data_IF_450684000969
#
_entry.id   IF_450684000969
#
_cell.length_a   1.000
_cell.length_b   1.000
_cell.length_c   1.000
_cell.angle_alpha   90.00
_cell.angle_beta   90.00
_cell.angle_gamma   90.00
#
_symmetry.space_group_name_H-M   'P 1'
#
loop_
_entity.id
_entity.type
_entity.pdbx_description
1 polymer ?
#
# COMPACT_ATOMS: atom_id res chain seq x y z
N UNK A 1 -32.35 -8.72 1.13
CA UNK A 1 -33.32 -7.14 1.29
C UNK A 1 -32.82 -6.00 0.51
N UNK A 2 -32.73 -6.14 -0.80
CA UNK A 2 -32.12 -5.08 -1.81
C UNK A 2 -31.99 -3.39 -0.72
N UNK A 3 -31.28 -2.60 -0.67
CA UNK A 3 -31.45 -1.56 0.07
C UNK A 3 -31.61 -0.41 -0.92
N UNK A 4 -32.34 0.96 -1.08
CA UNK A 4 -32.42 2.24 -1.83
C UNK A 4 -30.83 2.60 -0.99
N UNK A 5 -30.00 2.85 -2.16
CA UNK A 5 -28.83 3.47 -1.64
C UNK A 5 -29.00 5.13 -2.54
N UNK A 6 -27.98 5.86 -1.37
CA UNK A 6 -27.67 7.52 -2.02
C UNK A 6 -26.72 7.73 -2.82
N UNK A 7 -26.45 8.20 -4.17
CA UNK A 7 -25.29 9.02 -4.96
C UNK A 7 -24.14 8.66 -3.78
N UNK A 8 -24.53 9.38 -2.97
CA UNK A 8 -23.06 10.00 -1.89
C UNK A 8 -22.49 8.81 -0.89
N UNK A 9 -23.61 7.68 -1.15
CA UNK A 9 -23.23 6.24 -0.36
C UNK A 9 -22.11 5.24 -0.81
N UNK A 10 -21.90 5.81 -2.42
CA UNK A 10 -20.63 5.11 -3.25
C UNK A 10 -19.43 5.99 -3.01
N UNK A 11 -18.56 5.43 -2.24
CA UNK A 11 -17.47 5.93 -2.19
C UNK A 11 -16.48 6.80 -3.72
N UNK A 12 -16.62 6.05 -4.79
CA UNK A 12 -16.15 6.59 -5.37
C UNK A 12 -17.01 8.02 -5.96
N UNK A 13 -18.47 8.22 -5.63
CA UNK A 13 -19.36 9.38 -5.81
C UNK A 13 -18.96 10.41 -4.84
N UNK A 14 -18.51 10.20 -3.59
CA UNK A 14 -18.51 10.96 -2.40
C UNK A 14 -18.51 12.53 -2.77
N UNK A 15 -17.66 13.29 -3.68
CA UNK A 15 -18.08 14.63 -4.01
C UNK A 15 -19.12 14.91 -4.08
N UNK A 16 -19.97 14.56 -4.60
CA UNK A 16 -21.24 14.64 -4.97
C UNK A 16 -21.73 15.69 -4.08
N UNK A 17 -21.47 15.54 -2.36
CA UNK A 17 -22.16 16.19 -1.19
C UNK A 17 -21.60 17.67 -1.46
N UNK A 18 -20.22 17.88 -1.98
CA UNK A 18 -19.87 19.28 -2.02
C UNK A 18 -20.82 20.24 -2.97
N UNK A 19 -21.52 19.57 -3.90
CA UNK A 19 -22.56 20.26 -4.87
C UNK A 19 -24.03 20.24 -3.88
N UNK A 20 -24.58 21.02 -3.63
CA UNK A 20 -25.82 21.13 -2.91
C UNK A 20 -27.18 21.31 -4.09
N UNK A 21 -27.92 20.02 -3.57
CA UNK A 21 -29.04 20.02 -4.71
C UNK A 21 -29.30 21.50 -5.37
N UNK A 22 -29.86 22.39 -4.72
CA UNK A 22 -30.73 23.64 -4.78
C UNK A 22 -29.54 24.35 -5.21
N UNK A 23 -28.34 24.07 -5.94
CA UNK A 23 -27.11 25.42 -6.48
C UNK A 23 -27.31 24.54 -8.34
N UNK A 24 -28.39 23.17 -8.76
CA UNK A 24 -28.56 23.17 -10.19
C UNK A 24 -29.65 24.21 -10.49
N UNK A 25 -29.40 24.70 -11.34
CA UNK A 25 -30.40 25.85 -11.71
C UNK A 25 -31.08 25.13 -13.29
N UNK A 26 -32.19 25.67 -13.86
CA UNK A 26 -33.18 24.92 -14.93
C UNK A 26 -31.64 24.75 -16.16
N UNK A 27 -30.93 25.96 -16.47
CA UNK A 27 -30.07 26.03 -17.56
C UNK A 27 -29.26 24.74 -17.51
N UNK A 28 -28.48 24.27 -16.12
CA UNK A 28 -27.34 23.51 -15.72
C UNK A 28 -28.50 22.03 -16.29
N UNK A 29 -29.71 21.69 -15.68
CA UNK A 29 -30.82 20.71 -16.12
C UNK A 29 -31.02 20.70 -17.80
N UNK A 30 -31.09 21.61 -18.31
CA UNK A 30 -31.29 21.95 -19.40
C UNK A 30 -30.47 21.39 -20.83
N UNK A 31 -28.93 21.87 -20.31
CA UNK A 31 -27.77 21.46 -20.78
C UNK A 31 -27.66 19.76 -20.71
N UNK A 32 -27.67 19.68 -19.16
CA UNK A 32 -27.19 17.64 -18.33
C UNK A 32 -28.18 17.34 -19.57
N UNK A 33 -29.55 17.65 -19.76
CA UNK A 33 -30.03 16.27 -20.50
C UNK A 33 -30.25 16.11 -21.84
N UNK A 34 -28.82 16.96 -22.47
CA UNK A 34 -28.39 16.74 -23.98
C UNK A 34 -27.69 16.29 -24.29
N UNK A 35 -26.95 15.11 -22.76
CA UNK A 35 -25.71 14.69 -23.14
C UNK A 35 -25.61 12.78 -23.73
N UNK A 36 -25.21 13.06 -24.62
CA UNK A 36 -25.45 11.90 -25.25
C UNK A 36 -24.83 10.21 -24.37
N UNK A 37 -25.24 9.32 -24.52
CA UNK A 37 -25.29 8.09 -23.67
C UNK A 37 -24.07 7.89 -23.82
N UNK A 38 -23.09 7.77 -24.62
CA UNK A 38 -21.86 6.87 -25.04
C UNK A 38 -20.96 7.70 -25.09
N UNK A 39 -21.07 8.93 -25.74
CA UNK A 39 -19.65 10.09 -25.81
C UNK A 39 -19.73 10.87 -24.38
N UNK A 40 -20.66 11.10 -23.70
CA UNK A 40 -20.64 11.57 -22.24
C UNK A 40 -21.42 11.31 -20.87
N UNK A 41 -22.14 10.43 -21.03
CA UNK A 41 -22.95 10.28 -19.76
C UNK A 41 -21.63 8.58 -19.43
N UNK A 42 -21.68 8.12 -20.54
CA UNK A 42 -21.13 6.67 -20.17
C UNK A 42 -19.46 7.04 -19.75
N UNK A 43 -18.59 7.40 -20.55
CA UNK A 43 -17.32 7.86 -20.83
C UNK A 43 -16.81 8.86 -19.67
N UNK A 44 -18.00 9.71 -18.88
CA UNK A 44 -17.91 10.67 -17.81
C UNK A 44 -18.05 10.00 -16.31
N UNK A 45 -18.72 8.97 -16.49
CA UNK A 45 -19.44 7.60 -15.39
C UNK A 45 -17.98 6.94 -15.09
N UNK A 46 -17.77 6.26 -16.10
CA UNK A 46 -16.40 5.49 -16.18
C UNK A 46 -15.05 6.51 -16.03
N UNK A 47 -14.76 7.72 -16.33
CA UNK A 47 -13.53 8.37 -16.14
C UNK A 47 -13.96 8.34 -14.77
N UNK A 48 -14.62 8.65 -13.79
CA UNK A 48 -15.18 8.99 -12.33
C UNK A 48 -14.86 7.37 -11.60
N UNK A 49 -15.31 6.22 -11.97
CA UNK A 49 -15.12 4.97 -11.67
C UNK A 49 -13.21 4.54 -11.51
N UNK A 50 -12.98 4.96 -12.65
CA UNK A 50 -11.48 4.78 -13.03
C UNK A 50 -11.85 3.10 -13.65
N UNK A 51 -12.59 3.12 -14.61
CA UNK A 51 -12.95 1.48 -14.98
C UNK A 51 -12.33 1.68 -16.44
N UNK A 52 -11.34 0.95 -16.96
CA UNK A 52 -10.73 0.67 -17.87
C UNK A 52 -11.25 -0.12 -18.80
N UNK A 53 -12.35 -0.81 -18.89
CA UNK A 53 -13.45 -2.00 -19.68
C UNK A 53 -14.03 -1.35 -20.59
N UNK A 54 -14.05 -1.21 -21.80
CA UNK A 54 -14.88 -0.92 -22.80
C UNK A 54 -15.65 -2.08 -22.72
N UNK A 55 -17.40 -1.87 -22.22
CA UNK A 55 -18.30 -2.65 -23.36
C UNK A 55 -18.46 -3.04 -24.28
N UNK A 56 -18.48 -3.88 -25.35
CA UNK A 56 -18.99 -3.91 -26.04
C UNK A 56 -20.22 -3.41 -26.81
N UNK A 57 -20.35 -2.39 -27.16
CA UNK A 57 -22.11 -1.77 -27.80
C UNK A 57 -22.93 -2.13 -28.89
N UNK A 58 -23.29 -3.88 -28.64
CA UNK A 58 -24.11 -5.03 -29.55
C UNK A 58 -25.49 -5.44 -28.70
N UNK A 59 -26.29 -6.53 -29.40
CA UNK A 59 -27.08 -6.79 -28.89
C UNK A 59 -26.58 -8.04 -27.67
N UNK A 60 -25.13 -7.98 -26.88
CA UNK A 60 -25.11 -9.14 -26.32
C UNK A 60 -24.93 -8.04 -24.73
N UNK A 61 -24.86 -6.85 -25.27
CA UNK A 61 -24.59 -6.11 -24.00
C UNK A 61 -25.78 -6.13 -22.92
N UNK A 62 -25.05 -6.59 -21.61
CA UNK A 62 -25.78 -6.79 -20.84
C UNK A 62 -26.19 -5.75 -19.44
N UNK A 63 -25.34 -4.50 -19.14
CA UNK A 63 -25.61 -3.14 -18.91
C UNK A 63 -24.31 -1.98 -19.59
N UNK A 64 -24.24 -1.25 -19.24
CA UNK A 64 -24.06 0.06 -20.01
C UNK A 64 -22.47 0.22 -19.23
N UNK A 65 -22.19 -0.44 -17.96
CA UNK A 65 -21.10 -0.27 -17.26
C UNK A 65 -21.10 -1.45 -16.50
N UNK A 66 -20.33 -2.06 -16.09
CA UNK A 66 -19.76 -3.42 -15.23
C UNK A 66 -18.60 -3.47 -14.70
N UNK A 67 -19.05 -3.19 -13.31
CA UNK A 67 -17.55 -2.41 -12.45
C UNK A 67 -17.32 -2.85 -11.22
N UNK A 68 -16.59 -2.81 -10.19
CA UNK A 68 -16.29 -3.00 -8.78
C UNK A 68 -16.34 -1.91 -8.43
N UNK A 69 -17.45 -1.59 -7.38
CA UNK A 69 -17.07 -0.05 -6.90
C UNK A 69 -17.71 -0.58 -4.90
N UNK A 70 -17.02 0.53 -4.17
CA UNK A 70 -17.36 0.57 -3.13
C UNK A 70 -18.44 1.24 -2.53
N UNK A 71 -19.09 0.37 -1.74
CA UNK A 71 -20.38 1.67 -1.07
C UNK A 71 -20.27 1.23 0.42
N UNK A 72 -20.03 2.08 1.25
CA UNK A 72 -19.94 2.28 2.15
C UNK A 72 -18.48 1.51 3.01
N UNK A 73 -17.57 1.53 2.56
CA UNK A 73 -16.56 0.89 2.61
C UNK A 73 -16.79 -0.64 2.33
N UNK A 74 -17.77 -1.51 1.48
CA UNK A 74 -17.76 -3.10 1.32
C UNK A 74 -17.90 -2.63 -0.65
N UNK A 75 -16.73 -3.33 -0.60
CA UNK A 75 -16.78 -3.60 -2.46
C UNK A 75 -17.81 -4.74 -2.66
N UNK A 76 -18.32 -3.81 -3.87
CA UNK A 76 -19.53 -4.63 -4.56
C UNK A 76 -19.48 -4.71 -5.73
N UNK A 77 -19.64 -5.63 -6.56
CA UNK A 77 -20.00 -5.71 -8.19
C UNK A 77 -20.89 -4.64 -8.19
N UNK A 78 -20.89 -3.86 -9.34
CA UNK A 78 -21.61 -3.05 -9.79
C UNK A 78 -22.37 -2.86 -11.14
N UNK A 79 -23.52 -3.39 -11.37
CA UNK A 79 -24.07 -2.79 -13.16
C UNK A 79 -24.81 -1.63 -13.75
N UNK A 80 -24.67 -0.75 -14.39
CA UNK A 80 -25.12 0.40 -14.65
C UNK A 80 -26.35 0.21 -15.64
N UNK A 81 -27.44 0.87 -15.82
CA UNK A 81 -28.06 1.24 -16.75
C UNK A 81 -27.83 2.33 -16.97
N UNK A 82 -27.83 3.07 -18.07
CA UNK A 82 -27.61 4.23 -18.88
C UNK A 82 -28.70 4.88 -19.55
N UNK A 83 -29.11 6.21 -19.60
CA UNK A 83 -30.01 6.51 -20.63
C UNK A 83 -29.94 8.04 -20.89
N UNK A 84 -29.16 8.43 -22.50
CA UNK A 84 -28.63 9.73 -22.36
C UNK A 84 -29.62 10.53 -23.49
N UNK A 85 -29.85 11.74 -24.12
CA UNK A 85 -30.68 12.53 -24.44
C UNK A 85 -31.27 11.90 -25.57
N UNK A 86 -31.29 11.01 -26.02
CA UNK A 86 -31.90 9.96 -27.03
C UNK A 86 -33.88 9.64 -26.58
N UNK A 87 -33.31 9.63 -25.09
CA UNK A 87 -34.77 9.29 -23.92
C UNK A 87 -35.20 10.30 -23.28
N UNK A 88 -36.17 11.33 -23.98
CA UNK A 88 -36.80 12.35 -23.17
C UNK A 88 -37.76 11.73 -21.98
N UNK A 89 -37.99 10.93 -22.43
CA UNK A 89 -39.04 10.11 -20.84
C UNK A 89 -38.47 8.97 -21.37
N UNK A 90 -38.31 8.16 -20.15
CA UNK A 90 -38.08 6.97 -19.77
C UNK A 90 -39.26 6.26 -19.51
N UNK A 91 -39.50 5.03 -20.09
CA UNK A 91 -40.26 3.89 -19.74
C UNK A 91 -40.23 2.90 -19.81
N UNK A 92 -40.63 1.66 -18.89
CA UNK A 92 -40.43 0.71 -18.91
C UNK A 92 -40.47 -0.22 -20.11
N UNK A 93 -41.33 0.14 -21.32
CA UNK A 93 -40.59 -0.25 -22.72
C UNK A 93 -38.94 0.17 -23.34
N UNK A 94 -38.39 1.26 -22.70
CA UNK A 94 -37.14 1.36 -23.11
C UNK A 94 -35.94 0.55 -22.31
N UNK A 95 -36.70 0.40 -21.33
CA UNK A 95 -35.50 -0.58 -20.26
C UNK A 95 -35.36 -1.89 -20.12
N UNK A 96 -36.70 -2.76 -19.77
CA UNK A 96 -37.28 -3.83 -19.22
C UNK A 96 -36.35 -5.16 -20.05
N UNK A 97 -35.73 -4.83 -20.97
CA UNK A 97 -35.15 -5.32 -21.82
C UNK A 97 -33.13 -5.86 -20.81
N UNK A 98 -32.74 -4.38 -21.18
CA UNK A 98 -31.99 -4.39 -19.96
C UNK A 98 -32.02 -4.79 -18.66
N UNK A 99 -33.32 -4.50 -17.50
CA UNK A 99 -32.86 -5.06 -16.65
C UNK A 99 -33.48 -6.63 -16.68
N UNK A 100 -34.27 -7.22 -17.53
CA UNK A 100 -33.94 -8.80 -17.35
C UNK A 100 -33.03 -9.35 -17.61
N UNK A 101 -31.70 -8.89 -18.40
CA UNK A 101 -30.56 -9.41 -18.52
C UNK A 101 -29.68 -9.06 -17.05
N UNK A 102 -30.05 -8.20 -16.31
CA UNK A 102 -29.40 -7.90 -15.61
C UNK A 102 -29.99 -8.95 -14.08
N UNK A 103 -30.82 -9.57 -14.20
CA UNK A 103 -30.67 -11.08 -13.53
C UNK A 103 -29.94 -12.33 -13.92
N UNK A 104 -29.28 -11.94 -15.22
CA UNK A 104 -28.74 -13.24 -15.29
C UNK A 104 -26.92 -13.28 -15.04
N UNK A 105 -26.67 -12.21 -14.55
CA UNK A 105 -25.31 -11.91 -13.90
C UNK A 105 -25.44 -12.66 -12.66
N UNK A 106 -24.29 -13.28 -12.29
CA UNK A 106 -24.07 -13.87 -10.67
C UNK A 106 -23.71 -12.80 -10.07
N UNK A 107 -24.01 -12.65 -8.66
CA UNK A 107 -23.06 -11.99 -7.66
C UNK A 107 -22.65 -10.55 -7.59
N UNK A 108 -24.19 -9.70 -8.29
CA UNK A 108 -24.34 -8.42 -8.45
C UNK A 108 -24.75 -8.04 -6.75
N UNK A 109 -23.31 -7.24 -6.44
CA UNK A 109 -24.00 -6.06 -5.37
C UNK A 109 -24.62 -4.73 -5.39
N UNK A 110 -24.54 -4.39 -6.34
CA UNK A 110 -25.47 -3.31 -6.49
C UNK A 110 -25.98 -3.05 -8.26
N UNK A 111 -26.99 -2.27 -8.17
CA UNK A 111 -27.52 -1.65 -9.72
C UNK A 111 -27.98 -0.29 -9.80
N UNK A 112 -27.63 0.51 -10.52
CA UNK A 112 -27.68 1.67 -10.80
C UNK A 112 -28.35 1.72 -11.80
N UNK A 113 -29.46 2.52 -12.25
CA UNK A 113 -29.90 3.02 -13.18
C UNK A 113 -30.14 4.93 -13.46
N UNK A 114 -29.58 5.21 -14.51
CA UNK A 114 -29.56 6.42 -14.58
C UNK A 114 -29.72 6.75 -16.04
N UNK A 115 -30.82 8.26 -15.89
CA UNK A 115 -31.23 8.85 -16.89
C UNK A 115 -30.93 10.36 -16.68
N UNK A 116 -30.65 11.39 -18.19
CA UNK A 116 -30.46 12.81 -18.35
C UNK A 116 -32.44 12.98 -18.62
N UNK A 117 -32.72 12.14 -19.09
CA UNK A 117 -34.77 12.38 -19.19
C UNK A 117 -35.30 11.76 -18.17
N UNK A 118 -36.40 12.91 -18.48
CA UNK A 118 -37.69 11.72 -17.22
C UNK A 118 -37.96 10.59 -16.66
N UNK A 119 -37.62 9.92 -15.76
CA UNK A 119 -37.79 8.60 -15.69
C UNK A 119 -39.11 8.61 -14.92
N UNK A 120 -39.82 7.46 -15.57
CA UNK A 120 -41.16 7.46 -15.14
C UNK A 120 -41.79 6.44 -14.32
N UNK A 121 -42.39 6.59 -13.56
CA UNK A 121 -42.88 5.61 -12.30
C UNK A 121 -42.88 3.66 -12.63
N UNK A 122 -43.48 3.92 -13.97
CA UNK A 122 -43.65 2.94 -14.60
C UNK A 122 -41.75 2.17 -14.86
N UNK A 123 -41.03 2.83 -15.19
CA UNK A 123 -39.61 2.36 -15.30
C UNK A 123 -39.02 2.40 -13.81
N UNK A 124 -39.09 3.08 -13.06
CA UNK A 124 -38.54 3.01 -11.64
C UNK A 124 -39.27 1.56 -10.93
N UNK A 125 -40.46 1.65 -11.17
CA UNK A 125 -40.95 0.32 -10.53
C UNK A 125 -40.80 -1.44 -11.08
N UNK A 126 -39.99 -1.30 -12.07
CA UNK A 126 -39.73 -2.58 -12.92
C UNK A 126 -38.49 -2.65 -12.85
N UNK A 127 -37.80 -1.45 -12.38
CA UNK A 127 -36.37 -1.59 -11.94
C UNK A 127 -36.28 -1.77 -10.27
N UNK A 128 -36.66 -1.43 -9.79
CA UNK A 128 -37.13 -1.62 -7.97
C UNK A 128 -37.26 -3.46 -7.91
N UNK A 129 -37.93 -3.33 -8.65
CA UNK A 129 -38.86 -4.76 -8.27
C UNK A 129 -37.94 -5.87 -8.91
N UNK A 130 -37.31 -5.34 -9.98
CA UNK A 130 -35.77 -6.17 -10.55
C UNK A 130 -34.57 -6.72 -9.52
N UNK A 131 -34.19 -4.92 -8.54
CA UNK A 131 -33.26 -5.27 -8.07
C UNK A 131 -33.51 -6.14 -5.99
N UNK A 132 -35.54 -6.15 -5.99
CA UNK A 132 -35.67 -6.69 -5.28
C UNK A 132 -35.60 -8.40 -5.37
N UNK A 133 -36.21 -8.56 -6.47
CA UNK A 133 -36.21 -10.11 -7.18
C UNK A 133 -34.53 -11.10 -7.24
N UNK A 134 -33.18 -9.95 -7.52
CA UNK A 134 -31.86 -9.79 -7.38
C UNK A 134 -31.21 -10.25 -6.09
N UNK A 135 -32.02 -9.54 -4.93
CA UNK A 135 -31.06 -9.32 -3.84
C UNK A 135 -30.66 -8.00 -3.78
N UNK A 136 -30.03 -7.78 -4.51
CA UNK A 136 -29.37 -6.55 -4.42
C UNK A 136 -29.55 -4.99 -4.35
N UNK A 137 -28.54 -4.17 -3.63
CA UNK A 137 -28.92 -2.94 -3.21
C UNK A 137 -29.36 -2.25 -4.93
N UNK A 138 -29.92 -1.17 -4.52
CA UNK A 138 -30.32 0.00 -5.83
C UNK A 138 -29.65 1.31 -6.22
N UNK A 139 -29.42 2.24 -6.96
CA UNK A 139 -29.23 3.29 -6.90
C UNK A 139 -30.64 4.17 -8.45
N UNK A 140 -31.78 5.02 -8.02
CA UNK A 140 -31.70 5.68 -9.33
C UNK A 140 -30.78 7.11 -9.33
N UNK A 141 -30.44 7.47 -10.51
CA UNK A 141 -29.79 8.79 -10.82
C UNK A 141 -30.41 9.93 -11.70
N UNK A 142 -30.93 10.67 -11.60
CA UNK A 142 -31.81 11.88 -12.16
C UNK A 142 -30.90 12.21 -12.81
N UNK A 143 -31.33 13.62 -13.48
CA UNK A 143 -30.76 14.67 -14.35
C UNK A 143 -30.37 15.79 -13.22
N UNK A 144 -30.83 15.86 -12.19
CA UNK A 144 -30.38 16.65 -11.03
C UNK A 144 -29.15 15.44 -10.28
N UNK A 145 -29.06 14.44 -10.22
CA UNK A 145 -27.52 13.62 -9.72
C UNK A 145 -26.53 14.00 -10.35
N UNK A 146 -27.06 13.56 -11.70
CA UNK A 146 -26.26 13.50 -12.85
C UNK A 146 -25.13 15.04 -12.78
N UNK A 147 -26.19 16.48 -12.88
CA UNK A 147 -25.45 17.26 -13.31
C UNK A 147 -24.51 17.69 -11.64
N UNK A 148 -25.02 17.41 -10.44
CA UNK A 148 -24.29 17.64 -9.66
C UNK A 148 -23.11 16.58 -9.51
N UNK A 149 -22.98 15.40 -9.97
CA UNK A 149 -22.28 14.28 -9.91
C UNK A 149 -20.67 15.02 -10.45
N UNK A 150 -21.14 14.81 -12.19
CA UNK A 150 -20.67 15.89 -13.20
C UNK A 150 -20.16 17.29 -13.00
N UNK A 151 -20.64 17.79 -12.07
CA UNK A 151 -19.96 19.32 -11.71
C UNK A 151 -19.02 18.70 -10.34
N UNK A 152 -19.25 17.79 -9.64
CA UNK A 152 -18.07 17.26 -8.35
C UNK A 152 -17.18 16.97 -9.22
N UNK A 153 -17.06 16.00 -9.89
CA UNK A 153 -15.82 15.96 -10.87
C UNK A 153 -15.68 16.38 -11.95
N UNK A 154 -15.55 17.71 -12.15
CA UNK A 154 -15.26 18.71 -12.97
C UNK A 154 -15.53 18.32 -14.47
N UNK A 155 -16.54 17.25 -14.90
CA UNK A 155 -16.49 16.71 -16.41
C UNK A 155 -17.54 17.52 -16.93
N UNK A 156 -18.35 18.39 -16.08
CA UNK A 156 -19.16 19.56 -17.09
C UNK A 156 -18.90 20.57 -16.25
N UNK A 157 -19.40 22.14 -16.77
CA UNK A 157 -19.33 23.62 -16.06
C UNK A 157 -20.20 23.50 -15.20
N UNK A 158 -19.67 24.31 -13.87
CA UNK A 158 -20.74 24.69 -12.64
C UNK A 158 -21.48 25.75 -13.06
N UNK A 159 -21.38 26.68 -14.30
CA UNK A 159 -22.27 28.12 -14.44
C UNK A 159 -23.27 27.49 -15.35
N UNK A 160 -23.48 26.79 -16.38
CA UNK A 160 -24.09 26.29 -17.65
C UNK A 160 -24.34 24.64 -17.97
N UNK A 161 -23.52 24.10 -17.10
CA UNK A 161 -23.75 22.69 -17.29
C UNK A 161 -23.15 22.36 -18.87
N UNK A 162 -22.38 23.07 -19.65
CA UNK A 162 -21.72 22.40 -20.49
C UNK A 162 -20.82 21.76 -20.09
N UNK A 163 -20.06 20.29 -21.11
CA UNK A 163 -19.19 19.49 -20.96
C UNK A 163 -17.78 20.56 -20.91
N UNK A 164 -16.69 19.73 -20.74
CA UNK A 164 -15.58 20.85 -21.10
C UNK A 164 -14.66 19.98 -21.65
N UNK A 165 -13.85 20.44 -22.93
CA UNK A 165 -13.07 19.67 -23.98
C UNK A 165 -11.68 19.72 -23.11
N UNK A 166 -10.68 18.92 -23.33
CA UNK A 166 -9.59 18.62 -23.16
C UNK A 166 -8.53 20.00 -22.70
N UNK A 167 -9.14 21.12 -23.27
CA UNK A 167 -7.98 22.24 -22.87
C UNK A 167 -9.13 22.85 -21.28
N UNK A 168 -9.92 21.83 -20.83
CA UNK A 168 -10.88 22.68 -19.76
C UNK A 168 -11.36 23.83 -20.07
N UNK A 169 -12.16 24.13 -21.17
CA UNK A 169 -13.11 25.45 -21.85
C UNK A 169 -14.19 24.52 -21.92
N UNK A 170 -15.19 25.03 -22.07
CA UNK A 170 -16.46 24.82 -22.14
C UNK A 170 -16.92 25.32 -23.31
N UNK A 171 -17.78 24.63 -23.89
CA UNK A 171 -18.42 25.38 -25.59
C UNK A 171 -18.95 26.98 -25.36
N UNK A 172 -19.69 27.82 -24.23
CA UNK A 172 -19.75 28.59 -23.71
C UNK A 172 -18.55 29.62 -23.30
N UNK A 173 -17.22 29.21 -22.94
CA UNK A 173 -15.48 29.88 -23.70
C UNK A 173 -15.58 29.98 -21.82
N UNK A 174 -16.15 29.46 -21.12
CA UNK A 174 -16.03 29.26 -19.48
C UNK A 174 -14.78 28.55 -18.90
N UNK A 175 -13.79 29.18 -19.06
CA UNK A 175 -12.25 28.24 -18.54
C UNK A 175 -12.53 27.55 -17.41
N UNK A 176 -12.54 26.31 -17.11
CA UNK A 176 -12.40 25.54 -15.92
C UNK A 176 -11.80 26.45 -15.05
N UNK A 177 -12.10 27.35 -13.86
CA UNK A 177 -11.25 27.64 -12.54
C UNK A 177 -10.33 26.55 -12.51
N UNK A 178 -9.12 27.21 -12.31
CA UNK A 178 -7.86 26.34 -11.79
C UNK A 178 -7.57 25.76 -10.78
N UNK A 179 -8.74 25.76 -10.00
CA UNK A 179 -9.23 25.92 -8.37
C UNK A 179 -9.15 27.23 -7.91
N UNK A 180 -9.27 27.69 -7.04
CA UNK A 180 -8.86 28.01 -6.03
C UNK A 180 -8.28 27.04 -5.28
N UNK A 181 -7.12 27.15 -5.09
CA UNK A 181 -6.54 25.68 -3.66
C UNK A 181 -7.17 25.89 -2.72
N UNK A 182 -8.14 25.70 -2.65
CA UNK A 182 -9.53 26.12 -1.16
C UNK A 182 -7.99 24.98 -0.33
N UNK A 183 -7.61 25.60 0.39
CA UNK A 183 -6.74 25.04 1.16
C UNK A 183 -8.01 25.01 2.54
N UNK A 184 -8.94 23.78 2.57
CA UNK A 184 -9.70 23.98 3.52
C UNK A 184 -9.32 23.24 4.45
N UNK A 185 -8.70 24.25 6.02
CA UNK A 185 -8.47 23.47 7.37
C UNK A 185 -9.44 22.74 7.72
N UNK A 186 -9.55 21.34 6.80
CA UNK A 186 -10.17 20.32 7.29
C UNK A 186 -9.53 20.12 8.79
N UNK A 187 -10.29 20.12 9.97
CA UNK A 187 -9.97 20.49 11.16
C UNK A 187 -9.24 18.62 11.54
N UNK A 188 -9.61 17.39 10.81
CA UNK A 188 -8.30 16.96 10.18
C UNK A 188 -7.20 17.04 9.29
N UNK A 189 -6.11 17.51 10.52
CA UNK A 189 -5.05 17.42 10.00
C UNK A 189 -4.69 16.06 9.03
N UNK A 190 -4.33 16.12 7.94
CA UNK A 190 -3.60 14.80 7.45
C UNK A 190 -2.46 14.27 8.47
N UNK A 191 -3.00 13.10 8.77
CA UNK A 191 -2.12 12.42 9.96
C UNK A 191 -1.15 11.03 9.45
N UNK A 192 -0.25 11.34 10.07
CA UNK A 192 1.05 10.76 9.79
C UNK A 192 1.38 10.35 11.22
N UNK A 193 2.36 8.59 11.64
CA UNK A 193 2.60 7.92 12.82
C UNK A 193 4.19 7.91 12.73
N UNK A 194 4.84 8.52 12.85
CA UNK A 194 6.39 8.41 13.65
C UNK A 194 5.89 6.66 13.86
N UNK A 195 6.58 5.72 13.70
CA UNK A 195 6.87 4.40 13.69
C UNK A 195 7.83 4.56 14.76
N UNK A 196 9.21 4.42 13.99
CA UNK A 196 10.06 4.93 14.06
C UNK A 196 10.96 6.28 14.24
N UNK A 197 12.32 6.98 15.22
CA UNK A 197 12.91 7.65 14.58
C UNK A 197 14.62 7.71 15.34
N UNK A 198 15.49 7.45 14.39
CA UNK A 198 17.07 6.96 14.82
C UNK A 198 17.75 8.14 14.59
N UNK A 199 18.87 8.26 15.29
CA UNK A 199 19.96 9.57 15.46
C UNK A 199 21.06 8.76 14.77
N UNK A 200 21.37 8.87 13.73
CA UNK A 200 22.63 8.42 12.60
C UNK A 200 23.58 9.44 12.44
N UNK A 201 23.47 10.50 13.39
CA UNK A 201 24.60 11.62 13.63
C UNK A 201 26.05 11.01 14.23
N UNK A 202 27.19 11.59 13.33
CA UNK A 202 28.08 11.16 13.26
C UNK A 202 28.90 12.30 14.18
N UNK A 203 30.47 12.24 14.40
CA UNK A 203 31.22 13.29 15.14
C UNK A 203 31.15 14.52 14.04
N UNK A 204 30.78 14.71 12.74
CA UNK A 204 31.10 15.71 11.67
C UNK A 204 29.67 15.84 11.08
N UNK A 205 28.61 15.62 11.45
CA UNK A 205 26.93 15.62 10.66
C UNK A 205 25.96 15.78 11.66
N UNK A 206 25.01 15.98 12.37
CA UNK A 206 23.87 15.87 13.14
C UNK A 206 22.80 15.41 11.78
N UNK A 207 22.75 13.99 11.83
CA UNK A 207 21.60 13.22 10.82
C UNK A 207 20.50 12.48 11.81
N UNK A 208 19.28 12.61 10.86
CA UNK A 208 17.88 11.90 11.29
C UNK A 208 17.08 11.31 10.34
N UNK A 209 17.14 9.70 10.77
CA UNK A 209 16.32 9.37 9.95
C UNK A 209 14.39 8.69 10.92
N UNK A 210 13.68 8.45 9.84
CA UNK A 210 12.36 8.24 10.73
C UNK A 210 11.60 7.32 9.49
N UNK A 211 11.42 6.16 10.60
CA UNK A 211 9.76 5.58 9.13
C UNK A 211 8.49 6.40 9.71
N UNK A 212 8.04 6.31 8.95
CA UNK A 212 6.67 7.29 8.62
C UNK A 212 5.60 6.45 7.92
N UNK A 213 4.55 6.09 8.99
CA UNK A 213 3.45 5.71 8.36
C UNK A 213 2.43 6.24 7.91
N UNK A 214 1.30 6.11 6.91
CA UNK A 214 0.45 7.37 6.82
C UNK A 214 -0.62 6.52 5.65
N UNK A 215 -1.96 6.89 5.61
CA UNK A 215 -3.19 6.32 5.21
C UNK A 215 -2.71 6.04 3.28
N UNK A 216 -2.92 4.91 3.34
CA UNK A 216 -2.82 4.13 2.06
C UNK A 216 -3.49 4.86 1.07
N UNK A 217 -4.48 5.75 1.14
CA UNK A 217 -5.54 6.41 0.05
C UNK A 217 -4.78 7.84 0.06
N UNK A 218 -3.72 8.24 0.57
CA UNK A 218 -3.34 9.44 0.32
C UNK A 218 -2.30 10.22 -0.98
N UNK A 219 -2.80 11.27 -2.00
CA UNK A 219 -2.34 11.14 -3.09
C UNK A 219 -1.02 11.29 -2.52
N UNK A 220 0.12 11.41 -3.66
CA UNK A 220 1.57 12.33 -3.79
C UNK A 220 1.55 13.32 -3.49
N UNK A 221 0.58 14.35 -3.21
CA UNK A 221 0.70 15.74 -3.23
C UNK A 221 0.55 15.93 -1.65
N UNK A 222 -0.60 14.84 -1.03
CA UNK A 222 -0.90 15.03 0.57
C UNK A 222 0.96 14.79 1.46
N UNK A 223 1.37 13.27 0.45
CA UNK A 223 2.51 12.66 1.12
C UNK A 223 3.30 13.86 1.02
N UNK A 224 3.76 14.48 -0.12
CA UNK A 224 5.06 15.92 -0.30
C UNK A 224 4.69 16.48 0.92
N UNK A 225 3.73 16.72 1.22
CA UNK A 225 2.94 18.26 2.43
C UNK A 225 3.66 17.42 4.02
N UNK A 226 3.46 16.11 3.77
CA UNK A 226 3.55 15.43 5.38
C UNK A 226 5.36 15.07 5.55
N UNK A 227 5.48 14.72 4.15
CA UNK A 227 6.84 14.57 4.28
C UNK A 227 7.93 15.68 4.79
N UNK A 228 7.27 17.07 3.84
CA UNK A 228 7.89 18.09 4.48
C UNK A 228 7.77 18.26 6.09
N UNK A 229 6.40 18.37 6.34
CA UNK A 229 6.13 18.72 7.43
C UNK A 229 7.16 17.80 8.62
N UNK A 230 7.45 16.59 8.25
CA UNK A 230 7.55 15.35 9.09
C UNK A 230 9.28 15.70 9.24
N UNK A 231 9.89 16.13 8.22
CA UNK A 231 11.27 16.66 7.65
C UNK A 231 11.59 17.82 8.79
N UNK A 232 10.37 19.02 8.82
CA UNK A 232 10.93 19.99 9.66
C UNK A 232 10.80 20.06 11.01
N UNK A 233 9.63 19.05 11.31
CA UNK A 233 9.88 18.53 12.56
C UNK A 233 11.16 17.49 13.28
N UNK A 234 11.45 16.46 12.63
CA UNK A 234 13.25 16.09 12.69
C UNK A 234 13.81 16.67 12.77
N UNK A 235 14.14 17.71 11.65
CA UNK A 235 15.23 18.92 12.06
C UNK A 235 15.34 19.41 13.01
N UNK A 236 14.48 19.56 14.34
CA UNK A 236 14.20 20.43 15.27
C UNK A 236 14.46 19.28 16.19
N UNK A 237 14.48 18.03 15.94
CA UNK A 237 14.52 17.16 17.28
C UNK A 237 15.86 17.12 17.99
N UNK A 238 15.26 17.04 19.06
CA UNK A 238 16.27 16.71 20.24
C UNK A 238 16.53 15.24 20.94
N UNK A 239 15.77 14.18 20.45
CA UNK A 239 16.51 13.23 20.75
C UNK A 239 17.95 12.62 20.21
N UNK A 240 18.78 12.21 20.73
CA UNK A 240 20.24 11.85 20.85
C UNK A 240 19.65 9.75 21.16
N UNK A 241 21.08 9.15 20.57
CA UNK A 241 21.40 8.25 20.46
C UNK A 241 22.03 7.72 22.10
N UNK A 242 23.05 8.75 22.14
CA UNK A 242 24.09 8.90 23.34
C UNK A 242 24.15 9.78 24.03
N UNK A 243 25.02 10.17 24.91
CA UNK A 243 25.10 11.29 26.10
C UNK A 243 26.04 12.26 24.94
N UNK A 244 27.14 11.29 24.33
CA UNK A 244 28.57 11.58 23.73
C UNK A 244 28.19 12.71 22.39
N UNK A 245 26.83 12.08 21.71
CA UNK A 245 26.99 12.74 20.82
C UNK A 245 25.23 13.95 21.42
N UNK A 246 25.04 13.89 22.02
CA UNK A 246 24.17 14.90 23.02
C UNK A 246 25.49 16.20 23.37
N UNK A 247 26.12 16.05 24.07
CA UNK A 247 27.05 16.59 24.20
C UNK A 247 27.51 17.61 22.71
N UNK A 248 28.16 16.78 21.87
CA UNK A 248 28.47 17.44 20.86
C UNK A 248 27.50 18.36 19.85
N UNK A 249 26.16 17.63 19.95
CA UNK A 249 24.96 18.70 19.10
C UNK A 249 24.50 19.46 19.48
N UNK A 250 23.38 19.17 20.73
CA UNK A 250 22.65 19.52 21.59
C UNK A 250 21.32 19.40 20.85
N UNK A 251 21.09 20.85 21.06
CA UNK A 251 20.37 21.64 20.73
C UNK A 251 20.35 22.69 18.58
N UNK A 252 21.16 22.09 18.55
CA UNK A 252 21.24 22.17 16.90
C UNK A 252 20.75 21.74 16.04
N UNK A 253 20.23 22.42 14.82
CA UNK A 253 19.18 21.94 13.64
C UNK A 253 19.88 20.72 13.01
N UNK A 254 19.62 19.66 12.65
CA UNK A 254 19.95 18.76 12.16
C UNK A 254 20.63 18.78 10.35
N UNK A 255 21.60 18.74 9.98
CA UNK A 255 22.24 18.71 8.81
C UNK A 255 21.51 18.19 7.78
N UNK A 256 21.30 16.54 7.77
CA UNK A 256 20.41 15.54 7.32
C UNK A 256 19.20 15.37 8.07
N UNK A 257 17.98 14.80 7.24
CA UNK A 257 17.00 14.02 7.72
C UNK A 257 16.58 12.91 6.24
N UNK A 258 16.22 11.52 6.67
CA UNK A 258 16.10 10.19 5.60
C UNK A 258 14.77 10.37 6.35
N UNK A 259 13.61 9.98 5.49
CA UNK A 259 12.54 9.67 5.42
C UNK A 259 12.36 8.14 5.01
N UNK A 260 11.55 7.05 5.53
CA UNK A 260 10.95 6.24 5.05
C UNK A 260 9.64 6.02 4.80
N UNK A 261 8.96 6.15 3.63
CA UNK A 261 7.34 5.84 3.71
C UNK A 261 6.34 4.85 4.02
N UNK A 262 5.78 4.34 4.38
CA UNK A 262 4.90 3.11 4.67
C UNK A 262 3.40 3.49 4.57
N UNK A 263 2.76 2.37 4.28
CA UNK A 263 1.03 2.85 4.32
C UNK A 263 0.99 1.80 5.84
N UNK A 264 1.32 1.02 5.37
CA UNK A 264 0.78 -0.02 7.20
C UNK A 264 2.05 -0.91 7.63
N UNK A 265 2.03 -1.65 8.63
CA UNK A 265 3.02 -2.11 9.30
C UNK A 265 3.66 -3.69 8.22
N UNK A 266 2.94 -3.85 7.18
CA UNK A 266 4.10 -4.62 6.50
C UNK A 266 5.09 -4.55 5.52
N UNK A 267 4.70 -3.01 5.33
CA UNK A 267 5.51 -2.35 4.53
C UNK A 267 6.91 -1.73 5.00
N UNK A 268 6.57 -1.59 6.39
CA UNK A 268 8.03 -1.58 7.29
C UNK A 268 8.56 -2.51 7.90
N UNK A 269 8.05 -3.52 7.81
CA UNK A 269 8.57 -4.95 8.14
C UNK A 269 9.10 -5.60 7.09
N UNK A 270 9.20 -5.31 5.57
CA UNK A 270 9.42 -6.00 4.42
C UNK A 270 10.44 -4.60 4.05
N UNK A 271 10.26 -3.42 4.64
CA UNK A 271 10.77 -2.47 3.52
C UNK A 271 10.51 -2.25 2.51
N UNK A 272 9.25 -2.06 2.32
CA UNK A 272 8.51 -2.09 1.15
C UNK A 272 8.37 -0.76 0.85
N UNK A 273 9.22 0.34 0.87
CA UNK A 273 8.86 1.78 1.09
C UNK A 273 7.73 2.21 -0.05
N UNK A 274 6.91 2.70 0.17
CA UNK A 274 5.86 3.82 -0.87
C UNK A 274 6.65 5.17 -1.72
N UNK A 275 7.52 5.53 -0.82
CA UNK A 275 8.89 6.24 -1.44
C UNK A 275 9.69 6.67 0.10
N UNK A 276 10.82 7.59 0.06
CA UNK A 276 12.01 7.68 0.45
C UNK A 276 12.15 8.94 0.19
N UNK A 277 12.72 9.69 1.04
CA UNK A 277 13.19 11.25 1.08
C UNK A 277 14.31 11.86 1.58
N UNK A 278 15.07 12.71 0.86
CA UNK A 278 15.97 12.98 1.50
C UNK A 278 16.23 14.47 1.52
N UNK A 279 16.34 14.99 2.77
CA UNK A 279 16.57 16.67 2.94
C UNK A 279 18.29 16.36 3.26
N UNK A 280 19.06 17.48 2.63
CA UNK A 280 20.70 17.29 2.95
C UNK A 280 21.11 19.24 2.91
N UNK A 281 21.03 19.85 4.08
CA UNK A 281 21.17 21.22 4.51
C UNK A 281 22.18 21.20 3.79
N UNK A 282 22.25 22.72 2.33
CA UNK A 282 23.36 23.12 1.77
C UNK A 282 24.69 23.51 2.30
N UNK A 283 24.47 24.11 3.23
CA UNK A 283 25.70 24.30 4.06
C UNK A 283 26.43 23.53 4.68
N UNK A 284 25.85 21.82 4.34
CA UNK A 284 27.01 20.86 4.80
C UNK A 284 28.35 20.76 3.88
N UNK A 285 29.57 21.20 4.27
CA UNK A 285 30.41 20.64 4.00
C UNK A 285 30.69 18.82 2.91
N UNK A 286 31.52 19.84 1.52
CA UNK A 286 31.60 18.13 1.02
C UNK A 286 31.93 16.93 1.61
N UNK A 287 33.02 16.72 2.01
CA UNK A 287 33.46 15.65 2.35
C UNK A 287 32.41 14.85 3.82
N UNK A 288 31.63 15.55 4.25
CA UNK A 288 30.66 15.23 5.12
C UNK A 288 29.39 14.91 4.94
N UNK A 289 28.87 15.05 2.93
CA UNK A 289 27.40 15.36 2.77
C UNK A 289 27.39 13.59 2.23
N UNK A 290 26.42 13.23 2.46
CA UNK A 290 26.33 11.93 1.87
C UNK A 290 26.09 12.15 0.45
N UNK A 291 25.60 10.86 -0.03
CA UNK A 291 25.42 10.47 -0.96
C UNK A 291 24.04 11.28 -1.57
N UNK A 292 23.54 11.80 -2.59
CA UNK A 292 22.21 12.70 -3.33
C UNK A 292 20.93 10.88 -3.52
N UNK A 293 20.43 10.93 -3.13
CA UNK A 293 19.24 10.03 -3.05
C UNK A 293 18.53 9.88 -4.66
N UNK A 294 19.16 10.85 -5.32
CA UNK A 294 19.01 10.43 -7.20
C UNK A 294 17.21 10.44 -6.81
N UNK A 295 16.39 11.06 -6.21
CA UNK A 295 14.91 11.34 -6.19
C UNK A 295 14.38 11.66 -7.66
N UNK A 296 13.29 10.97 -7.88
CA UNK A 296 12.45 11.38 -9.05
C UNK A 296 12.06 12.80 -9.30
N UNK A 297 11.70 13.47 -7.99
CA UNK A 297 11.26 14.88 -7.75
C UNK A 297 11.97 15.42 -6.80
N UNK A 298 11.70 17.03 -6.62
CA UNK A 298 12.58 17.93 -5.57
C UNK A 298 11.08 18.58 -5.16
N UNK A 299 11.42 18.95 -3.93
CA UNK A 299 10.09 19.39 -3.31
C UNK A 299 11.19 20.69 -1.92
N UNK A 300 10.64 21.85 -2.23
CA UNK A 300 11.08 22.41 -0.73
C UNK A 300 12.32 22.26 -0.79
N UNK A 301 13.47 22.00 -1.37
CA UNK A 301 14.76 21.25 -1.30
C UNK A 301 15.08 20.00 -0.57
N UNK A 302 13.70 18.96 -0.70
CA UNK A 302 14.24 17.80 -0.26
C UNK A 302 13.68 16.83 -1.65
N UNK A 303 14.58 16.01 -1.74
CA UNK A 303 14.56 15.00 -2.98
C UNK A 303 13.56 14.14 -2.38
N UNK A 304 12.79 13.42 -3.22
CA UNK A 304 12.17 12.35 -3.18
C UNK A 304 11.98 11.18 -4.64
N UNK A 305 11.96 9.68 -3.61
CA UNK A 305 12.11 8.73 -4.77
C UNK A 305 10.75 8.22 -4.10
N UNK A 306 10.27 7.84 -5.51
CA UNK A 306 8.98 6.94 -5.71
C UNK A 306 9.67 5.61 -5.72
N UNK A 307 8.38 4.66 -5.63
CA UNK A 307 8.85 3.19 -5.38
C UNK A 307 8.07 2.83 -6.51
N UNK A 308 8.06 2.68 -7.96
CA UNK A 308 7.17 2.13 -8.99
C UNK A 308 6.86 1.12 -9.13
N UNK A 309 7.56 0.02 -8.28
CA UNK A 309 7.66 -1.33 -7.88
C UNK A 309 6.86 -1.60 -6.53
N UNK A 310 6.19 -0.89 -5.65
CA UNK A 310 5.85 -1.04 -4.43
C UNK A 310 4.48 -1.70 -5.03
N UNK A 311 3.21 -1.67 -5.42
CA UNK A 311 2.45 -2.49 -6.32
C UNK A 311 2.62 -3.97 -6.69
N UNK A 312 3.65 -4.44 -7.50
CA UNK A 312 4.32 -5.64 -7.75
C UNK A 312 5.34 -6.40 -6.59
N UNK A 313 5.82 -5.60 -5.15
CA UNK A 313 6.36 -5.93 -4.18
C UNK A 313 5.55 -6.24 -3.22
N UNK A 314 4.69 -5.21 -3.05
CA UNK A 314 3.17 -5.76 -2.26
C UNK A 314 2.54 -6.78 -1.91
N UNK A 315 2.51 -6.68 -3.84
CA UNK A 315 1.37 -8.36 -3.73
C UNK A 315 1.84 -9.47 -3.82
N UNK A 316 3.69 -9.36 -3.79
CA UNK A 316 4.45 -10.75 -4.23
C UNK A 316 4.55 -11.26 -2.30
N UNK A 317 4.58 -9.91 -1.69
CA UNK A 317 4.87 -9.97 0.09
C UNK A 317 3.61 -10.42 0.66
N UNK A 318 2.46 -10.11 0.04
CA UNK A 318 0.66 -10.67 0.61
C UNK A 318 1.10 -12.43 0.14
N UNK A 319 1.50 -12.80 -0.73
CA UNK A 319 1.40 -13.85 -1.14
C UNK A 319 2.36 -15.31 -0.65
N UNK A 320 3.78 -13.96 -0.22
CA UNK A 320 4.52 -15.43 0.63
C UNK A 320 4.40 -14.89 2.33
N UNK A 321 3.42 -14.35 2.94
CA UNK A 321 3.31 -14.30 4.20
C UNK A 321 2.85 -15.77 4.98
N UNK A 322 3.51 -16.06 5.67
CA UNK A 322 2.75 -17.15 6.47
C UNK A 322 1.68 -16.90 7.85
N UNK A 323 0.95 -17.57 7.84
CA UNK A 323 0.34 -17.80 9.44
C UNK A 323 1.30 -17.91 10.51
N UNK A 324 1.20 -17.09 12.07
CA UNK A 324 1.87 -17.56 13.00
C UNK A 324 2.53 -18.92 13.36
N UNK A 325 1.50 -19.78 12.89
CA UNK A 325 1.58 -21.59 13.43
C UNK A 325 2.53 -21.95 12.19
N UNK A 326 1.90 -21.90 10.63
CA UNK A 326 2.77 -21.98 10.12
C UNK A 326 4.40 -21.72 10.13
N UNK A 327 4.68 -20.46 10.03
CA UNK A 327 6.04 -20.30 10.73
C UNK A 327 6.73 -20.65 11.74
N UNK A 328 5.83 -20.89 12.80
CA UNK A 328 6.29 -21.17 14.27
C UNK A 328 6.86 -22.65 14.06
N UNK A 329 6.04 -23.40 13.39
CA UNK A 329 6.07 -25.13 12.78
C UNK A 329 7.04 -25.39 12.16
N UNK A 330 7.57 -24.27 11.14
CA UNK A 330 8.87 -24.50 10.11
C UNK A 330 9.56 -24.01 10.42
N UNK A 331 9.71 -23.06 11.42
CA UNK A 331 11.06 -22.65 12.13
C UNK A 331 11.78 -23.73 13.30
N UNK A 332 10.85 -24.16 13.93
CA UNK A 332 11.02 -25.13 15.37
C UNK A 332 11.27 -26.79 14.75
N UNK A 333 10.62 -27.11 13.35
CA UNK A 333 11.41 -28.60 12.43
C UNK A 333 12.27 -28.00 12.25
N UNK A 334 12.61 -26.73 11.72
CA UNK A 334 14.55 -26.75 11.01
C UNK A 334 15.68 -26.39 11.86
N UNK A 335 14.83 -25.88 13.19
CA UNK A 335 16.40 -26.14 14.03
C UNK A 335 15.94 -27.14 14.96
N UNK A 336 15.49 -28.28 15.03
CA UNK A 336 15.76 -30.04 15.26
C UNK A 336 15.93 -30.42 14.26
N UNK A 337 15.98 -30.20 12.72
CA UNK A 337 17.41 -30.41 12.28
C UNK A 337 18.76 -30.17 12.23
N UNK A 338 19.05 -28.55 12.33
CA UNK A 338 20.04 -28.28 12.22
C UNK A 338 20.67 -28.25 13.48
N UNK A 339 20.37 -28.02 14.58
CA UNK A 339 20.84 -28.26 16.04
C UNK A 339 21.44 -29.44 16.27
N UNK A 340 21.23 -30.70 15.42
CA UNK A 340 22.18 -31.34 16.05
C UNK A 340 23.60 -31.62 15.18
N UNK A 341 23.52 -31.10 14.11
CA UNK A 341 24.51 -30.84 13.66
C UNK A 341 26.06 -29.81 14.09
N UNK A 342 25.44 -28.46 14.76
CA UNK A 342 25.88 -28.01 15.29
C UNK A 342 27.11 -28.67 16.50
N UNK A 343 26.00 -29.16 17.36
CA UNK A 343 26.29 -30.04 18.41
C UNK A 343 27.84 -30.94 18.12
N UNK A 344 27.49 -31.46 16.79
CA UNK A 344 28.33 -32.53 16.41
C UNK A 344 29.67 -31.68 15.70
N UNK A 345 29.65 -30.18 15.53
CA UNK A 345 31.05 -29.30 15.05
C UNK A 345 31.34 -28.94 16.39
N UNK A 346 30.47 -28.58 17.38
CA UNK A 346 31.10 -28.52 18.73
C UNK A 346 32.41 -29.28 19.25
N UNK A 347 31.46 -30.86 19.12
CA UNK A 347 32.13 -31.58 20.07
C UNK A 347 33.62 -32.10 18.91
N UNK A 348 33.29 -31.99 17.80
CA UNK A 348 34.29 -32.14 16.91
C UNK A 348 35.74 -31.40 17.26
N UNK A 349 35.34 -30.29 17.71
CA UNK A 349 35.86 -28.91 17.99
C UNK A 349 36.99 -28.57 19.20
N UNK A 350 35.66 -29.12 19.98
CA UNK A 350 36.57 -29.57 21.47
C UNK A 350 37.82 -30.80 21.30
N UNK A 351 37.40 -31.70 20.67
CA UNK A 351 38.19 -32.73 20.58
C UNK A 351 39.39 -32.18 19.96
N UNK A 352 39.19 -31.55 18.92
CA UNK A 352 40.70 -31.00 18.29
C UNK A 352 41.21 -30.05 19.06
N UNK A 353 40.73 -29.18 19.66
CA UNK A 353 41.40 -28.06 20.79
C UNK A 353 41.91 -28.69 22.07
N UNK A 354 41.37 -30.59 22.37
CA UNK A 354 42.17 -30.75 23.28
C UNK A 354 43.40 -31.54 22.53
N UNK A 355 43.39 -31.59 21.81
CA UNK A 355 44.68 -32.39 21.06
C UNK A 355 44.23 -33.88 20.69
N UNK A 356 42.52 -34.23 21.11
CA UNK A 356 42.41 -35.80 20.83
C UNK A 356 42.28 -36.41 19.56
N UNK A 357 42.09 -35.34 18.50
CA UNK A 357 42.46 -35.52 16.98
C UNK A 357 42.92 -34.54 16.37
N UNK A 358 43.78 -34.85 15.15
CA UNK A 358 44.45 -34.46 14.38
C UNK A 358 43.22 -32.86 13.52
N UNK A 359 43.98 -31.68 13.47
CA UNK A 359 43.33 -30.78 12.76
C UNK A 359 42.73 -30.67 11.19
N UNK A 360 43.38 -32.11 10.61
CA UNK A 360 43.28 -32.68 9.16
C UNK A 360 41.63 -33.48 9.48
N UNK A 361 41.73 -33.76 10.75
CA UNK A 361 40.75 -34.85 11.17
C UNK A 361 39.39 -34.07 11.42
N UNK A 362 39.53 -33.33 11.89
CA UNK A 362 38.72 -31.95 12.32
C UNK A 362 38.16 -31.56 11.49
N UNK A 363 38.71 -30.94 10.03
CA UNK A 363 38.26 -30.27 9.09
C UNK A 363 37.45 -31.41 7.67
N UNK A 364 38.39 -33.10 7.81
CA UNK A 364 37.67 -33.76 6.96
C UNK A 364 36.38 -34.26 7.67
N UNK A 365 36.10 -34.08 8.90
CA UNK A 365 34.92 -34.50 9.59
C UNK A 365 34.04 -33.26 9.49
N UNK A 366 34.11 -32.06 9.43
CA UNK A 366 33.24 -30.84 9.08
C UNK A 366 32.62 -31.47 7.33
N UNK A 367 33.62 -31.05 7.03
CA UNK A 367 33.62 -31.26 5.58
C UNK A 367 32.68 -32.47 4.95
N UNK A 368 32.42 -33.18 5.95
CA UNK A 368 31.84 -34.51 5.52
C UNK A 368 30.26 -34.17 5.52
N UNK A 369 30.00 -33.07 6.79
CA UNK A 369 28.32 -32.76 6.84
C UNK A 369 28.06 -31.34 6.12
N UNK A 370 28.59 -31.06 5.36
CA UNK A 370 28.62 -29.71 4.69
C UNK A 370 27.58 -29.48 3.80
N UNK A 371 27.62 -30.26 2.87
CA UNK A 371 26.77 -30.39 1.92
C UNK A 371 25.13 -30.24 2.51
N UNK A 372 24.81 -31.49 3.49
CA UNK A 372 23.72 -31.36 4.14
C UNK A 372 23.09 -30.15 5.07
N UNK A 373 24.05 -29.67 5.59
CA UNK A 373 24.11 -28.36 6.47
C UNK A 373 23.42 -26.64 5.39
N UNK A 374 24.52 -27.03 4.01
CA UNK A 374 24.24 -25.82 3.09
C UNK A 374 23.12 -26.73 2.42
N UNK A 375 22.43 -27.67 2.55
CA UNK A 375 21.02 -27.70 2.05
C UNK A 375 19.55 -27.23 3.43
N UNK A 376 20.18 -27.31 4.22
CA UNK A 376 19.46 -27.18 5.49
C UNK A 376 18.98 -25.63 5.67
N UNK A 377 20.17 -25.04 5.51
CA UNK A 377 20.41 -23.54 5.55
C UNK A 377 19.61 -23.04 3.95
N UNK A 378 19.88 -23.78 3.32
CA UNK A 378 18.91 -23.32 1.94
C UNK A 378 17.65 -23.10 2.21
N UNK A 379 17.09 -24.66 2.74
CA UNK A 379 15.59 -24.87 3.27
C UNK A 379 15.29 -23.67 4.03
N UNK A 380 15.88 -22.99 4.58
CA UNK A 380 15.62 -21.55 5.36
C UNK A 380 15.00 -20.31 4.94
N UNK A 381 15.18 -20.50 3.68
CA UNK A 381 14.87 -19.77 2.80
C UNK A 381 13.44 -20.18 1.97
N UNK A 382 12.81 -20.78 2.53
CA UNK A 382 11.87 -21.38 2.44
C UNK A 382 10.98 -21.17 3.45
N UNK A 383 11.15 -20.65 4.27
CA UNK A 383 10.19 -20.37 5.54
C UNK A 383 9.50 -19.16 4.94
N UNK A 384 8.14 -19.19 5.56
CA UNK A 384 7.58 -17.91 4.73
C UNK A 384 7.50 -16.95 5.51
N UNK A 385 7.05 -15.32 5.18
CA UNK A 385 7.48 -14.71 6.08
C UNK A 385 6.85 -14.44 7.14
N UNK A 386 7.26 -14.16 8.46
CA UNK A 386 6.66 -14.00 10.06
C UNK A 386 5.41 -12.86 9.64
N UNK A 387 4.49 -13.12 9.90
CA UNK A 387 3.75 -12.20 10.59
C UNK A 387 4.33 -11.30 12.16
N UNK A 388 3.93 -10.10 12.52
CA UNK A 388 4.53 -9.45 13.06
C UNK A 388 5.55 -9.69 14.72
N UNK A 389 3.84 -10.46 15.07
CA UNK A 389 3.76 -11.49 16.89
C UNK A 389 4.77 -12.15 16.53
N UNK A 390 5.21 -13.05 15.37
CA UNK A 390 6.79 -14.08 15.82
C UNK A 390 7.69 -13.16 14.86
N UNK A 391 7.74 -12.33 14.32
CA UNK A 391 8.99 -11.77 13.44
C UNK A 391 10.69 -12.07 14.53
N UNK A 392 10.25 -11.73 15.41
CA UNK A 392 11.54 -11.55 16.56
C UNK A 392 12.26 -13.10 16.79
N UNK A 393 11.31 -13.75 16.87
CA UNK A 393 11.45 -15.27 17.31
C UNK A 393 11.54 -16.25 15.86
N UNK A 394 11.39 -15.88 14.54
CA UNK A 394 11.36 -16.04 13.39
C UNK A 394 13.07 -15.34 13.22
N UNK A 395 13.21 -13.90 13.38
CA UNK A 395 14.82 -13.92 12.87
C UNK A 395 15.94 -14.49 13.77
N UNK A 396 15.65 -14.50 15.28
CA UNK A 396 16.83 -15.29 15.80
C UNK A 396 16.62 -16.90 15.67
N UNK A 397 15.87 -17.23 14.97
CA UNK A 397 15.45 -18.90 14.20
C UNK A 397 16.68 -18.10 12.81
N UNK A 398 16.79 -17.70 12.17
CA UNK A 398 17.51 -17.28 10.94
C UNK A 398 19.20 -16.73 11.65
N UNK A 399 19.22 -16.43 12.04
CA UNK A 399 20.57 -16.41 13.50
C UNK A 399 21.28 -17.34 13.51
N UNK A 400 20.78 -18.42 14.08
CA UNK A 400 21.09 -19.79 14.15
C UNK A 400 21.30 -20.47 13.00
N UNK A 401 20.37 -20.75 12.08
CA UNK A 401 20.61 -21.15 10.96
C UNK A 401 21.81 -20.86 10.15
N UNK A 402 22.38 -19.34 10.40
CA UNK A 402 23.26 -18.63 9.65
C UNK A 402 24.25 -18.90 10.64
N UNK A 403 24.12 -18.83 12.23
CA UNK A 403 25.87 -19.44 12.95
C UNK A 403 26.13 -20.68 12.86
N UNK A 404 25.25 -21.82 12.22
CA UNK A 404 25.63 -23.21 11.88
C UNK A 404 26.19 -23.12 11.15
N UNK A 405 26.00 -22.56 9.94
CA UNK A 405 26.11 -22.77 8.52
C UNK A 405 27.95 -22.12 8.55
N UNK A 406 27.39 -21.29 8.98
CA UNK A 406 29.52 -20.37 9.23
C UNK A 406 30.44 -21.42 9.99
N UNK A 407 29.53 -22.14 11.19
CA UNK A 407 30.83 -23.72 11.65
C UNK A 407 31.20 -23.82 10.64
N UNK A 408 30.32 -24.35 9.66
CA UNK A 408 30.99 -25.85 8.66
C UNK A 408 31.56 -24.73 7.41
N UNK A 409 31.29 -23.63 6.89
CA UNK A 409 32.13 -22.36 6.18
C UNK A 409 33.71 -22.15 7.06
N UNK A 410 33.63 -21.86 8.06
CA UNK A 410 34.80 -21.73 8.49
C UNK A 410 36.16 -22.37 8.62
N UNK A 411 35.82 -24.00 8.69
CA UNK A 411 36.85 -25.06 8.25
C UNK A 411 36.61 -25.61 6.63
N UNK A 412 35.78 -24.99 5.78
CA UNK A 412 36.15 -24.95 4.39
C UNK A 412 37.34 -24.36 3.77
N UNK A 413 37.51 -23.73 3.87
CA UNK A 413 38.51 -22.28 3.09
C UNK A 413 40.44 -22.49 3.14
N UNK A 414 40.17 -22.99 4.71
CA UNK A 414 41.12 -23.73 5.19
C UNK A 414 41.68 -23.07 6.93
N UNK A 415 41.28 -23.78 7.57
CA UNK A 415 40.92 -23.63 9.39
C UNK A 415 42.54 -23.34 9.75
N UNK A 416 42.73 -22.12 9.35
CA UNK A 416 43.50 -21.23 10.31
C UNK A 416 43.32 -20.28 11.58
N UNK A 417 44.07 -19.95 11.80
CA UNK A 417 44.25 -19.11 13.18
C UNK A 417 43.06 -18.20 13.49
N UNK A 418 42.75 -17.58 11.95
CA UNK A 418 41.63 -16.62 12.25
C UNK A 418 40.14 -17.13 12.26
N UNK A 419 40.00 -18.49 11.34
CA UNK A 419 39.20 -19.18 11.29
C UNK A 419 38.58 -20.22 12.36
N UNK A 420 39.71 -20.45 13.13
CA UNK A 420 39.78 -21.20 14.67
C UNK A 420 39.11 -20.03 15.59
N UNK A 421 39.30 -18.64 15.23
CA UNK A 421 38.77 -17.63 16.29
C UNK A 421 37.51 -17.45 16.24
N UNK A 422 37.13 -17.50 14.43
CA UNK A 422 35.94 -17.17 13.76
C UNK A 422 34.99 -18.26 14.80
N UNK A 423 35.27 -19.68 14.89
CA UNK A 423 34.35 -20.78 14.70
C UNK A 423 33.81 -21.16 16.46
N UNK A 424 34.97 -20.82 17.20
CA UNK A 424 35.09 -20.43 18.63
C UNK A 424 34.10 -19.26 18.77
N UNK A 425 34.08 -18.12 18.18
CA UNK A 425 33.01 -17.05 18.17
C UNK A 425 31.53 -16.95 18.04
N UNK A 426 31.38 -18.30 17.27
CA UNK A 426 30.31 -18.61 16.61
C UNK A 426 29.62 -19.92 17.81
N UNK A 427 30.33 -20.53 18.38
CA UNK A 427 30.07 -21.33 19.28
C UNK A 427 29.47 -20.11 20.53
N UNK A 428 30.00 -19.19 20.88
CA UNK A 428 29.68 -18.09 22.08
C UNK A 428 28.31 -17.84 21.07
N UNK A 429 28.16 -16.86 20.15
CA UNK A 429 26.85 -16.52 19.68
C UNK A 429 25.44 -17.36 19.74
N UNK A 430 25.63 -18.89 19.08
CA UNK A 430 24.90 -20.17 19.42
C UNK A 430 24.19 -19.63 20.65
N UNK A 431 25.05 -20.31 21.56
CA UNK A 431 24.66 -20.25 23.08
C UNK A 431 23.98 -19.44 23.36
N UNK A 432 24.42 -17.71 22.98
CA UNK A 432 23.16 -16.36 23.45
C UNK A 432 22.22 -16.57 22.70
N UNK A 433 22.37 -17.17 21.57
CA UNK A 433 21.42 -17.13 20.12
C UNK A 433 19.92 -18.32 21.18
N UNK A 434 20.85 -19.29 21.51
CA UNK A 434 19.76 -20.14 21.99
C UNK A 434 18.67 -19.99 23.41
N UNK A 435 19.58 -18.61 24.15
CA UNK A 435 19.17 -18.10 25.29
C UNK A 435 17.81 -17.33 24.97
N UNK A 436 18.42 -16.21 23.55
CA UNK A 436 17.07 -14.82 23.15
C UNK A 436 16.03 -16.37 22.61
N UNK A 437 16.21 -17.53 21.88
CA UNK A 437 15.18 -17.84 21.33
C UNK A 437 14.06 -18.85 22.36
N UNK A 438 15.10 -18.75 23.37
CA UNK A 438 13.95 -19.55 24.25
C UNK A 438 13.15 -18.52 25.47
N UNK A 439 13.74 -17.17 25.28
CA UNK A 439 13.20 -15.93 25.62
C UNK A 439 11.79 -15.37 24.58
N UNK A 440 12.37 -15.67 23.36
CA UNK A 440 10.86 -15.67 22.75
C UNK A 440 9.77 -16.41 22.46
N UNK A 441 10.42 -17.73 22.71
CA UNK A 441 9.15 -18.78 22.59
C UNK A 441 8.03 -18.69 24.05
N UNK A 442 8.73 -18.24 25.08
CA UNK A 442 8.03 -17.94 26.09
C UNK A 442 6.54 -16.79 26.12
N UNK A 443 7.24 -15.91 24.78
CA UNK A 443 6.42 -14.73 24.33
C UNK A 443 4.67 -15.70 23.67
N UNK A 444 4.53 -16.94 23.28
CA UNK A 444 3.34 -17.73 22.46
C UNK A 444 2.71 -19.01 23.74
N UNK A 445 3.30 -18.83 24.71
CA UNK A 445 2.80 -19.86 26.15
C UNK A 445 2.35 -18.98 26.65
#
# INVERSE_FOLDING_TARGET
MGRLIKIHEIDEFYEVIKIPDGSINDEIMGNVAKLDEEAELEQFTRDILHDPNNTPHGPVEIADILTTLCVRGAKKNAAFVLKGKSYKKVTSRDVSHQFLKLRQLPDIGLIVFGAVGNIYDDAQRDFITTAMDIGCDYLIVDVNDWARLFIAYEKICAKDGLPYNEHGICTAGHQRDAGLKLEWETRDKARYTVVQQMDNSTAMAKRYSAIIRLDRHYPREIIRTIIQEATLKLKKSTYHKNERIKARWGNTIADVVWLYIAHDHEDVQTTNWVCRSSWIDSGLSAPYRPIALGGDETFEGIEIKWNDQYKPYKSFFENHFGSKEEVIESCESLIGEMLPYAHKAIEQFEKYHSGSIEQGEFVKCILSFKPEVNRLYLKAGDVPIPPSECKDFSEECQNIYATIDNMYLYAADSFDQGNEWLFTKSIKELEEQLQRLEFEKRKFR
#
